data_IF_674649583712
#
_entry.id   IF_674649583712
#
_cell.length_a   1.000
_cell.length_b   1.000
_cell.length_c   1.000
_cell.angle_alpha   90.00
_cell.angle_beta   90.00
_cell.angle_gamma   90.00
#
_symmetry.space_group_name_H-M   'P 1'
#
loop_
_entity.id
_entity.type
_entity.pdbx_description
1 polymer ?
#
# COMPACT_ATOMS: atom_id res chain seq x y z
N UNK A 1 17.73 -25.23 38.03
CA UNK A 1 16.98 -24.65 37.02
C UNK A 1 15.53 -23.72 36.81
N UNK A 2 15.82 -22.34 37.15
CA UNK A 2 15.29 -21.64 37.18
C UNK A 2 14.39 -21.58 36.32
N UNK A 3 12.91 -21.82 36.45
CA UNK A 3 11.78 -22.07 35.75
C UNK A 3 11.05 -20.47 35.34
N UNK A 4 12.08 -19.32 35.28
CA UNK A 4 11.72 -17.93 35.04
C UNK A 4 11.03 -17.63 33.21
N UNK A 5 10.28 -18.43 32.93
CA UNK A 5 9.38 -18.78 32.04
C UNK A 5 8.26 -17.30 32.07
N UNK A 6 9.26 -16.39 31.52
CA UNK A 6 8.15 -15.27 31.00
C UNK A 6 6.76 -14.31 31.75
N UNK A 7 6.83 -14.01 32.11
CA UNK A 7 6.14 -12.98 33.08
C UNK A 7 5.82 -11.90 31.60
N UNK A 8 4.75 -11.93 31.12
CA UNK A 8 4.02 -11.09 29.93
C UNK A 8 4.32 -10.07 30.35
N UNK A 9 4.24 -8.71 30.62
CA UNK A 9 3.91 -7.75 31.40
C UNK A 9 2.44 -7.49 30.93
N UNK A 10 1.36 -7.18 32.26
CA UNK A 10 0.16 -6.90 31.89
C UNK A 10 -0.07 -6.39 30.62
N UNK A 11 0.29 -5.14 30.85
CA UNK A 11 0.44 -3.99 29.90
C UNK A 11 0.76 -4.54 28.17
N UNK A 12 1.03 -5.74 28.16
CA UNK A 12 1.17 -6.28 26.44
C UNK A 12 0.23 -6.98 25.83
N UNK A 13 -0.29 -7.97 26.73
CA UNK A 13 -1.87 -8.18 26.49
C UNK A 13 -3.11 -7.42 26.57
N UNK A 14 -3.16 -6.31 27.15
CA UNK A 14 -4.19 -5.01 27.15
C UNK A 14 -4.14 -4.74 25.89
N UNK A 15 -2.67 -4.33 25.21
CA UNK A 15 -2.69 -3.97 23.57
C UNK A 15 -2.70 -4.56 22.78
N UNK A 16 -3.18 -5.66 22.95
CA UNK A 16 -3.55 -6.82 21.86
C UNK A 16 -5.30 -6.21 21.40
N UNK A 17 -5.71 -6.70 22.48
CA UNK A 17 -6.94 -6.20 22.66
C UNK A 17 -7.89 -4.91 22.41
N UNK A 18 -6.82 -4.00 22.08
CA UNK A 18 -7.37 -2.53 21.82
C UNK A 18 -7.17 -2.31 20.30
N UNK A 19 -6.33 -2.85 19.66
CA UNK A 19 -6.44 -3.34 18.17
C UNK A 19 -7.65 -3.59 17.59
N UNK A 20 -8.05 -4.40 18.73
CA UNK A 20 -9.63 -5.22 17.74
C UNK A 20 -10.56 -4.27 17.72
N UNK A 21 -10.33 -2.93 18.45
CA UNK A 21 -11.22 -2.19 18.32
C UNK A 21 -10.80 -0.77 17.64
N UNK A 22 -9.60 -0.80 17.23
CA UNK A 22 -8.70 0.15 16.46
C UNK A 22 -9.62 0.72 14.81
N UNK A 23 -10.49 0.87 14.57
CA UNK A 23 -10.58 1.53 13.56
C UNK A 23 -10.26 2.38 12.76
N UNK A 24 -9.62 1.77 11.27
CA UNK A 24 -8.41 3.07 10.59
C UNK A 24 -9.52 3.56 9.51
N UNK A 25 -9.39 5.01 9.00
CA UNK A 25 -9.63 5.54 7.92
C UNK A 25 -9.61 4.68 7.02
N UNK A 26 -10.99 3.99 5.70
CA UNK A 26 -11.10 3.42 5.06
C UNK A 26 -10.57 4.60 3.72
N UNK A 27 -9.70 4.15 2.83
CA UNK A 27 -9.73 4.64 1.76
C UNK A 27 -10.91 5.12 0.27
N UNK A 28 -10.96 5.71 0.41
CA UNK A 28 -12.25 6.56 -0.72
C UNK A 28 -11.65 5.92 -1.84
N UNK A 29 -12.26 5.21 -2.79
CA UNK A 29 -12.04 4.70 -4.44
C UNK A 29 -13.23 5.20 -4.98
N UNK A 30 -12.71 6.26 -6.08
CA UNK A 30 -13.92 6.90 -7.23
C UNK A 30 -14.68 6.24 -7.98
N UNK A 31 -15.77 6.02 -8.44
CA UNK A 31 -16.31 5.54 -9.45
C UNK A 31 -15.49 6.01 -10.44
N UNK A 32 -15.13 5.17 -11.99
CA UNK A 32 -14.34 5.35 -12.94
C UNK A 32 -15.05 5.10 -14.12
N UNK A 33 -15.08 5.62 -15.20
CA UNK A 33 -15.98 5.76 -16.62
C UNK A 33 -14.14 4.70 -17.13
N UNK A 34 -14.90 3.88 -18.20
CA UNK A 34 -13.99 3.64 -19.27
C UNK A 34 -12.51 4.48 -19.43
N UNK A 35 -11.60 4.35 -19.17
CA UNK A 35 -10.46 4.98 -19.41
C UNK A 35 -10.16 5.41 -21.22
N UNK A 36 -10.01 6.41 -21.50
CA UNK A 36 -9.40 7.09 -22.75
C UNK A 36 -8.21 6.65 -23.22
N UNK A 37 -8.18 7.08 -24.56
CA UNK A 37 -6.87 7.03 -25.17
C UNK A 37 -6.01 7.78 -24.45
N UNK A 38 -6.62 8.97 -24.09
CA UNK A 38 -5.56 10.12 -23.62
C UNK A 38 -5.29 10.22 -22.40
N UNK A 39 -6.20 9.39 -21.47
CA UNK A 39 -5.40 9.13 -19.96
C UNK A 39 -4.70 8.01 -20.25
N UNK A 40 -4.75 7.06 -21.06
CA UNK A 40 -3.91 6.19 -21.36
C UNK A 40 -2.29 6.13 -21.76
N UNK A 41 -1.96 7.48 -22.59
CA UNK A 41 -1.05 7.97 -23.37
C UNK A 41 -0.30 9.08 -22.27
N UNK A 42 -0.85 9.40 -21.72
CA UNK A 42 -0.51 10.55 -20.79
C UNK A 42 -0.23 9.58 -19.46
N UNK A 43 -0.73 8.38 -18.84
CA UNK A 43 -0.20 7.31 -18.27
C UNK A 43 1.50 6.83 -18.74
N UNK A 44 1.41 6.46 -19.81
CA UNK A 44 2.48 6.23 -20.44
C UNK A 44 4.05 7.13 -20.41
N UNK A 45 3.40 8.13 -20.81
CA UNK A 45 4.38 9.57 -20.66
C UNK A 45 4.86 9.37 -19.23
N UNK A 46 4.28 9.36 -18.35
CA UNK A 46 4.64 9.70 -16.59
C UNK A 46 5.35 8.60 -16.42
N UNK A 47 5.02 7.29 -16.72
CA UNK A 47 5.93 6.08 -16.65
C UNK A 47 7.16 5.95 -17.27
N UNK A 48 7.03 6.61 -18.35
CA UNK A 48 8.46 6.64 -19.79
C UNK A 48 8.53 7.94 -20.41
N UNK A 49 9.07 8.86 -20.12
CA UNK A 49 8.86 10.15 -20.28
C UNK A 49 9.88 10.32 -21.63
N UNK A 50 10.95 9.32 -22.02
CA UNK A 50 11.03 8.97 -23.30
C UNK A 50 10.50 7.94 -24.58
N UNK A 51 9.48 9.85 -24.96
CA UNK A 51 8.96 8.86 -26.05
C UNK A 51 9.50 8.03 -27.31
N UNK A 52 11.02 8.50 -27.34
CA UNK A 52 11.58 8.03 -28.38
C UNK A 52 12.63 6.68 -28.05
N UNK A 53 12.28 6.46 -26.70
CA UNK A 53 13.05 5.38 -26.14
C UNK A 53 13.05 3.74 -26.87
N UNK A 54 12.17 4.12 -28.33
CA UNK A 54 12.30 2.84 -28.69
C UNK A 54 13.32 2.79 -29.27
N UNK A 55 14.68 2.15 -28.41
CA UNK A 55 15.85 2.25 -28.56
C UNK A 55 15.98 2.00 -30.09
N UNK A 56 17.14 3.13 -30.52
CA UNK A 56 17.44 2.62 -32.20
C UNK A 56 18.17 1.51 -32.56
N UNK A 57 16.87 0.70 -33.31
CA UNK A 57 17.26 -0.60 -33.82
C UNK A 57 18.17 -0.16 -35.29
N UNK A 58 19.29 -0.27 -35.18
CA UNK A 58 20.45 0.31 -35.87
C UNK A 58 20.13 -0.12 -37.51
#
# INVERSE_FOLDING_TARGET
MDKDFTKIPENAESKASDREKEEYPVQQVAVTYPIGEKEVKDAVKELNPDTDSLGSRG
#
